data_IF_961978346625
#
_entry.id   IF_961978346625
#
_cell.length_a   1.000
_cell.length_b   1.000
_cell.length_c   1.000
_cell.angle_alpha   90.00
_cell.angle_beta   90.00
_cell.angle_gamma   90.00
#
_symmetry.space_group_name_H-M   'P 1'
#
loop_
_entity.id
_entity.type
_entity.pdbx_description
1 polymer ?
#
# COMPACT_ATOMS: atom_id res chain seq x y z
N UNK A 1 -60.79 65.35 0.03
CA UNK A 1 -60.02 64.14 -0.11
C UNK A 1 -59.32 64.25 -1.77
N UNK A 2 -58.17 64.15 -1.91
CA UNK A 2 -57.46 65.33 -2.74
C UNK A 2 -56.49 64.59 -4.04
N UNK A 3 -56.00 65.51 -4.53
CA UNK A 3 -55.52 65.34 -5.98
C UNK A 3 -54.76 66.44 -5.82
N UNK A 4 -52.95 65.95 -5.68
CA UNK A 4 -52.12 66.30 -6.03
C UNK A 4 -50.85 65.87 -6.99
N UNK A 5 -50.06 66.98 -7.84
CA UNK A 5 -49.98 66.29 -9.16
C UNK A 5 -48.45 65.81 -8.96
N UNK A 6 -48.02 64.57 -10.15
CA UNK A 6 -46.51 64.37 -9.88
C UNK A 6 -45.06 65.00 -10.05
N UNK A 7 -44.10 64.49 -9.07
CA UNK A 7 -43.10 64.49 -9.48
C UNK A 7 -42.29 63.69 -9.85
N UNK A 8 -41.10 63.60 -10.78
CA UNK A 8 -40.58 62.48 -10.84
C UNK A 8 -38.79 62.52 -10.77
N UNK A 9 -38.48 61.65 -10.18
CA UNK A 9 -37.14 61.62 -9.86
C UNK A 9 -36.65 59.79 -9.95
N UNK A 10 -35.78 59.34 -11.12
CA UNK A 10 -35.56 58.43 -11.25
C UNK A 10 -34.34 57.82 -10.34
N UNK A 11 -34.37 56.38 -10.15
CA UNK A 11 -32.86 55.78 -9.36
C UNK A 11 -33.30 54.14 -8.81
N UNK A 12 -33.72 53.79 -10.51
CA UNK A 12 -34.22 52.35 -10.07
C UNK A 12 -32.67 51.12 -10.16
N UNK A 13 -32.00 50.87 -9.03
CA UNK A 13 -30.40 50.38 -8.71
C UNK A 13 -31.07 49.10 -10.03
N UNK A 14 -30.48 48.58 -10.26
CA UNK A 14 -30.69 47.38 -10.52
C UNK A 14 -30.21 46.50 -9.43
N UNK A 15 -30.70 45.15 -9.50
CA UNK A 15 -29.49 44.46 -8.39
C UNK A 15 -28.27 43.85 -9.17
N UNK A 16 -27.19 44.30 -8.74
CA UNK A 16 -26.19 43.99 -9.29
C UNK A 16 -26.17 42.21 -9.74
N UNK A 17 -25.93 41.18 -10.67
CA UNK A 17 -26.17 39.83 -10.56
C UNK A 17 -24.95 39.42 -9.67
N UNK A 18 -24.58 38.91 -8.36
CA UNK A 18 -23.87 37.89 -7.88
C UNK A 18 -23.25 37.18 -9.32
N UNK A 19 -21.92 37.66 -9.35
CA UNK A 19 -21.15 36.91 -9.77
C UNK A 19 -20.72 35.49 -9.34
N UNK A 20 -21.32 34.71 -10.06
CA UNK A 20 -20.94 33.07 -9.11
C UNK A 20 -19.88 32.76 -9.36
N UNK A 21 -19.29 32.75 -7.85
CA UNK A 21 -18.10 32.34 -7.38
C UNK A 21 -17.06 31.12 -8.24
N UNK A 22 -16.37 31.44 -9.02
CA UNK A 22 -15.66 30.39 -9.86
C UNK A 22 -15.15 29.56 -8.88
N UNK A 23 -15.61 28.13 -8.80
CA UNK A 23 -15.06 26.90 -7.80
C UNK A 23 -13.95 26.56 -8.61
N UNK A 24 -13.05 26.67 -8.04
CA UNK A 24 -11.55 26.39 -7.80
C UNK A 24 -12.09 24.83 -8.46
N UNK A 25 -11.21 24.41 -8.78
CA UNK A 25 -11.29 22.66 -8.95
C UNK A 25 -10.48 22.00 -7.74
N UNK A 26 -11.00 21.79 -6.86
CA UNK A 26 -10.35 20.87 -5.86
C UNK A 26 -9.42 20.28 -5.70
N UNK A 27 -8.16 20.89 -5.95
CA UNK A 27 -6.73 20.64 -6.47
C UNK A 27 -6.07 18.99 -5.74
N UNK A 28 -6.47 17.86 -5.69
CA UNK A 28 -6.11 16.68 -5.01
C UNK A 28 -6.51 16.74 -3.39
N UNK A 29 -7.46 16.23 -3.00
CA UNK A 29 -7.62 16.03 -1.39
C UNK A 29 -6.75 14.98 -1.14
N UNK A 30 -5.45 15.53 -0.78
CA UNK A 30 -4.75 14.13 0.38
C UNK A 30 -5.39 13.88 1.53
N UNK A 31 -6.52 13.37 1.61
CA UNK A 31 -6.93 12.83 2.68
C UNK A 31 -5.66 11.35 3.00
N UNK A 32 -5.58 12.46 4.85
CA UNK A 32 -4.50 11.20 5.07
C UNK A 32 -5.08 10.25 5.59
N UNK A 33 -5.52 8.93 5.00
CA UNK A 33 -5.84 7.89 5.75
C UNK A 33 -4.86 6.93 6.26
N UNK A 34 -5.39 7.16 7.68
CA UNK A 34 -4.68 6.14 8.53
C UNK A 34 -4.17 4.61 8.47
N UNK A 35 -5.05 4.27 7.55
CA UNK A 35 -5.21 3.07 6.50
C UNK A 35 -4.06 2.45 6.16
N UNK A 36 -3.22 1.66 6.20
CA UNK A 36 -2.34 1.18 5.49
C UNK A 36 -2.71 0.41 4.56
N UNK A 37 -3.15 0.48 3.25
CA UNK A 37 -3.68 -0.03 2.23
C UNK A 37 -2.77 -1.08 1.95
N UNK A 38 -2.95 -2.88 2.15
CA UNK A 38 -2.45 -3.60 1.31
C UNK A 38 -2.96 -3.66 0.23
N UNK A 39 -2.50 -3.89 -1.10
CA UNK A 39 -2.95 -4.93 -1.77
C UNK A 39 -3.26 -6.04 -2.37
N UNK A 40 -3.91 -6.91 -2.37
CA UNK A 40 -3.99 -8.16 -2.61
C UNK A 40 -3.26 -8.78 -3.67
N UNK A 41 -1.59 -9.14 -3.50
CA UNK A 41 -1.10 -9.75 -4.23
C UNK A 41 -1.17 -11.34 -5.05
N UNK A 42 -2.00 -12.13 -4.34
CA UNK A 42 -2.11 -13.56 -4.23
C UNK A 42 -3.79 -13.68 -4.37
N UNK A 43 -3.94 -14.43 -5.06
CA UNK A 43 -5.56 -15.65 -5.74
C UNK A 43 -5.88 -15.54 -4.09
N UNK A 44 -5.17 -16.30 -3.57
CA UNK A 44 -5.53 -16.52 -1.93
C UNK A 44 -6.17 -15.33 -1.17
N UNK A 45 -5.04 -14.13 -1.41
CA UNK A 45 -5.81 -13.23 -0.47
C UNK A 45 -6.65 -12.53 -0.86
N UNK A 46 -7.09 -12.67 -2.28
CA UNK A 46 -8.28 -11.87 -3.45
C UNK A 46 -9.49 -12.81 -2.84
N UNK A 47 -9.32 -13.92 -2.45
CA UNK A 47 -10.48 -14.84 -1.53
C UNK A 47 -10.34 -15.17 -0.62
N UNK A 48 -9.65 -13.91 0.19
CA UNK A 48 -10.37 -13.70 1.84
C UNK A 48 -8.81 -14.32 2.95
N UNK A 49 -7.97 -15.28 2.20
CA UNK A 49 -6.97 -16.31 2.53
C UNK A 49 -6.24 -15.05 3.63
N UNK A 50 -5.91 -15.07 5.11
CA UNK A 50 -5.27 -14.27 5.79
C UNK A 50 -4.01 -14.45 5.95
N UNK A 51 -3.34 -15.85 5.18
CA UNK A 51 -2.12 -16.21 4.38
C UNK A 51 -1.55 -17.12 6.01
N UNK A 52 -2.60 -16.97 6.99
CA UNK A 52 -2.01 -18.69 7.57
C UNK A 52 -2.46 -19.85 6.97
N UNK A 53 -2.92 -19.93 5.86
CA UNK A 53 -2.80 -21.53 5.43
C UNK A 53 -2.28 -22.46 5.56
N UNK A 54 -0.56 -21.71 5.03
CA UNK A 54 0.74 -22.44 5.30
C UNK A 54 1.11 -22.70 6.40
N UNK A 55 1.40 -21.45 7.34
CA UNK A 55 2.21 -21.71 8.76
C UNK A 55 1.61 -21.53 9.60
N UNK A 56 -0.40 -21.44 9.55
CA UNK A 56 -1.18 -21.38 10.96
C UNK A 56 -1.16 -19.57 11.78
N UNK A 57 -0.14 -19.34 11.52
CA UNK A 57 0.14 -17.61 12.03
C UNK A 57 1.16 -17.07 11.44
N UNK A 58 0.83 -15.52 11.17
CA UNK A 58 1.36 -14.33 10.83
C UNK A 58 2.22 -13.99 11.78
N UNK A 59 2.54 -14.54 13.00
CA UNK A 59 3.86 -13.95 13.74
C UNK A 59 4.69 -14.56 13.70
N UNK A 60 6.22 -14.10 14.08
CA UNK A 60 7.43 -14.58 14.06
C UNK A 60 7.63 -15.73 15.37
N UNK A 61 7.05 -14.62 16.16
CA UNK A 61 7.62 -15.20 17.87
C UNK A 61 6.59 -16.36 17.61
N UNK A 62 5.19 -16.76 17.85
CA UNK A 62 4.74 -17.61 17.87
C UNK A 62 5.20 -18.57 16.81
N UNK A 63 5.52 -18.76 15.66
CA UNK A 63 6.21 -19.49 14.88
C UNK A 63 7.04 -20.11 15.48
N UNK A 64 8.32 -19.59 15.81
CA UNK A 64 9.22 -19.72 16.21
C UNK A 64 9.27 -20.64 17.30
N UNK A 65 8.20 -20.18 18.65
CA UNK A 65 7.85 -20.98 19.83
C UNK A 65 7.27 -22.49 19.02
N UNK A 66 6.37 -22.41 18.09
CA UNK A 66 5.84 -23.91 17.75
C UNK A 66 7.01 -24.76 16.72
N UNK A 67 8.07 -23.90 16.38
CA UNK A 67 9.66 -25.18 15.91
C UNK A 67 10.28 -25.40 16.77
N UNK A 68 10.19 -24.55 18.01
CA UNK A 68 11.28 -25.08 19.26
C UNK A 68 10.08 -26.91 20.05
N UNK A 69 8.81 -26.98 20.00
CA UNK A 69 8.10 -27.51 20.48
C UNK A 69 7.87 -28.93 19.62
N UNK A 70 8.15 -28.47 17.95
CA UNK A 70 8.19 -29.78 17.27
C UNK A 70 9.47 -30.38 16.95
N UNK A 71 8.79 -32.11 16.82
CA UNK A 71 10.00 -32.95 16.74
C UNK A 71 11.01 -32.92 15.78
N UNK A 72 11.82 -33.39 15.27
CA UNK A 72 12.85 -33.52 14.37
C UNK A 72 12.12 -34.42 13.44
N UNK A 73 11.02 -35.39 13.29
CA UNK A 73 10.68 -36.30 12.63
C UNK A 73 9.39 -34.68 11.66
N UNK A 74 8.68 -34.16 12.63
CA UNK A 74 7.56 -33.28 12.50
C UNK A 74 8.46 -31.96 11.78
N UNK A 75 9.25 -31.65 11.91
CA UNK A 75 10.06 -30.29 11.41
C UNK A 75 10.59 -30.98 9.83
N UNK A 76 11.00 -32.40 9.66
CA UNK A 76 11.21 -32.83 8.55
C UNK A 76 10.04 -32.75 7.54
N UNK A 77 8.62 -33.09 8.30
CA UNK A 77 7.45 -33.30 7.58
C UNK A 77 7.11 -31.66 7.32
N UNK A 78 7.17 -30.67 7.93
CA UNK A 78 6.64 -29.87 7.72
C UNK A 78 7.52 -28.91 6.64
N UNK A 79 8.43 -29.07 6.68
CA UNK A 79 9.67 -28.59 5.65
C UNK A 79 9.18 -29.13 4.46
N UNK A 80 9.18 -30.53 4.27
CA UNK A 80 8.51 -31.23 3.35
C UNK A 80 7.12 -29.99 2.50
N UNK A 81 5.89 -29.94 3.41
CA UNK A 81 5.05 -29.28 3.61
C UNK A 81 5.17 -27.92 3.09
N UNK A 82 6.14 -27.36 3.34
CA UNK A 82 6.32 -26.13 2.80
C UNK A 82 7.04 -25.44 1.81
N UNK A 83 7.40 -27.06 1.30
CA UNK A 83 8.72 -26.84 0.02
C UNK A 83 10.03 -26.96 0.28
N UNK A 84 10.59 -26.94 1.37
CA UNK A 84 11.91 -26.61 1.71
C UNK A 84 12.81 -28.50 1.58
N UNK A 85 13.74 -28.29 0.97
CA UNK A 85 14.44 -29.06 1.20
C UNK A 85 14.89 -29.94 3.27
N UNK A 86 14.55 -30.48 3.49
CA UNK A 86 14.72 -30.96 5.04
C UNK A 86 16.49 -31.19 4.98
N UNK A 87 17.24 -30.93 6.13
CA UNK A 87 18.41 -30.80 7.03
C UNK A 87 18.61 -31.61 7.98
N UNK A 88 19.82 -32.19 8.20
CA UNK A 88 19.87 -33.18 9.69
C UNK A 88 20.13 -32.18 10.85
N UNK A 89 20.89 -31.02 10.71
CA UNK A 89 20.53 -30.12 11.56
C UNK A 89 19.69 -29.49 11.79
N UNK A 90 18.65 -29.60 12.79
CA UNK A 90 17.56 -29.28 13.64
C UNK A 90 17.78 -27.72 13.47
N UNK A 91 19.10 -27.29 13.88
CA UNK A 91 19.05 -25.42 14.36
C UNK A 91 19.63 -24.80 12.85
N UNK A 92 19.76 -25.38 11.41
CA UNK A 92 19.85 -24.94 10.88
C UNK A 92 18.12 -25.15 9.82
N UNK A 93 17.80 -26.15 10.20
CA UNK A 93 16.45 -26.26 9.67
C UNK A 93 15.19 -25.45 10.04
N UNK A 94 15.53 -25.07 11.38
CA UNK A 94 14.31 -24.11 11.63
C UNK A 94 14.96 -22.51 11.62
N UNK A 95 16.53 -21.84 11.02
CA UNK A 95 16.52 -21.13 10.56
C UNK A 95 16.05 -20.98 9.00
N UNK A 96 16.20 -21.74 8.18
CA UNK A 96 15.73 -21.71 7.23
C UNK A 96 14.39 -21.45 7.27
N UNK A 97 13.75 -22.20 7.85
CA UNK A 97 12.59 -22.23 8.07
C UNK A 97 11.41 -20.81 8.49
N UNK A 98 12.20 -20.29 9.58
CA UNK A 98 12.20 -18.83 9.72
C UNK A 98 12.35 -18.16 8.95
N UNK A 99 13.18 -17.99 8.26
CA UNK A 99 13.42 -17.45 6.79
C UNK A 99 12.15 -17.20 5.49
N UNK A 100 12.11 -18.51 5.42
CA UNK A 100 11.16 -18.46 4.40
C UNK A 100 9.65 -17.88 5.12
N UNK A 101 9.47 -18.29 6.56
CA UNK A 101 8.25 -17.64 6.65
C UNK A 101 8.25 -16.07 6.50
N UNK A 102 9.38 -15.29 7.46
CA UNK A 102 10.04 -13.96 6.69
C UNK A 102 9.48 -13.43 5.32
N UNK A 103 9.85 -14.40 4.47
CA UNK A 103 9.71 -13.74 2.77
C UNK A 103 8.24 -14.11 2.56
N UNK A 104 7.67 -14.92 3.44
CA UNK A 104 6.21 -15.10 3.09
C UNK A 104 4.98 -14.05 3.51
N UNK A 105 5.76 -13.68 5.01
CA UNK A 105 5.01 -12.61 5.88
C UNK A 105 5.30 -11.03 4.74
N UNK A 106 6.59 -11.04 4.16
CA UNK A 106 6.89 -9.99 3.43
C UNK A 106 5.87 -9.96 2.16
N UNK A 107 5.90 -10.57 1.77
CA UNK A 107 4.86 -10.73 0.07
C UNK A 107 3.83 -10.75 0.41
N UNK A 108 3.26 -11.03 1.67
CA UNK A 108 1.51 -11.10 2.02
C UNK A 108 1.14 -9.53 2.39
N UNK A 109 2.32 -9.18 3.23
CA UNK A 109 2.05 -7.16 3.38
C UNK A 109 2.95 -6.45 2.71
N UNK A 110 3.15 -6.47 1.45
CA UNK A 110 3.98 -5.92 0.64
C UNK A 110 3.14 -4.62 1.01
N UNK A 111 3.55 -3.45 0.97
CA UNK A 111 2.82 -1.84 0.39
C UNK A 111 2.72 -1.88 -0.89
N UNK A 112 1.71 -1.35 -1.42
CA UNK A 112 1.26 -0.40 -2.76
C UNK A 112 2.19 -0.12 -3.66
N UNK A 113 2.96 0.58 -2.86
CA UNK A 113 4.29 1.98 -3.41
C UNK A 113 4.95 1.40 -4.08
N UNK A 114 5.99 0.25 -3.95
CA UNK A 114 7.10 0.02 -4.72
C UNK A 114 7.34 -0.98 -5.14
N UNK A 115 6.13 -1.28 -6.73
CA UNK A 115 5.90 -1.96 -7.58
C UNK A 115 6.44 -0.99 -8.88
N UNK A 116 6.23 0.15 -8.35
CA UNK A 116 6.64 0.94 -9.61
C UNK A 116 8.20 0.70 -9.91
N UNK A 117 8.60 -0.12 -10.85
CA UNK A 117 9.82 -0.32 -12.04
C UNK A 117 11.04 0.96 -11.62
N UNK A 118 12.09 0.36 -11.24
CA UNK A 118 13.10 0.67 -11.73
C UNK A 118 13.32 1.32 -13.03
N UNK A 119 12.65 1.88 -13.49
CA UNK A 119 12.52 2.46 -14.93
C UNK A 119 13.32 4.42 -13.94
N UNK A 120 14.66 3.69 -13.62
CA UNK A 120 15.76 4.94 -13.39
C UNK A 120 15.89 5.12 -14.94
N UNK A 121 15.04 5.61 -15.69
CA UNK A 121 15.56 6.97 -16.57
C UNK A 121 16.33 7.98 -16.04
N UNK A 122 17.39 7.97 -16.17
CA UNK A 122 18.79 9.02 -15.77
C UNK A 122 18.03 10.14 -16.50
N UNK A 123 18.42 11.22 -16.02
CA UNK A 123 18.39 12.02 -16.84
C UNK A 123 18.54 12.65 -18.26
N UNK A 124 18.64 13.42 -18.96
CA UNK A 124 19.21 12.83 -20.11
C UNK A 124 21.11 14.03 -19.78
N UNK A 125 20.82 14.61 -18.78
CA UNK A 125 21.96 15.56 -17.81
C UNK A 125 22.86 14.42 -17.68
N UNK A 126 22.47 13.69 -16.52
CA UNK A 126 23.16 12.21 -16.02
C UNK A 126 23.58 11.81 -17.19
N UNK A 127 22.85 10.75 -18.28
CA UNK A 127 23.73 10.15 -19.62
C UNK A 127 24.75 11.14 -19.25
N UNK A 128 24.37 12.45 -20.05
CA UNK A 128 25.90 13.36 -21.20
C UNK A 128 26.73 13.40 -20.10
N UNK A 129 26.59 13.39 -18.94
CA UNK A 129 27.91 13.41 -17.89
C UNK A 129 28.76 12.50 -17.86
N UNK A 130 28.32 11.42 -18.00
CA UNK A 130 29.10 10.11 -17.86
C UNK A 130 29.84 9.44 -19.62
N UNK A 131 29.19 10.02 -20.30
CA UNK A 131 29.60 9.58 -21.82
C UNK A 131 30.23 10.95 -21.92
N UNK A 132 30.70 11.84 -21.99
CA UNK A 132 31.69 12.70 -21.84
C UNK A 132 33.20 12.27 -21.23
N UNK A 133 32.94 11.73 -20.08
CA UNK A 133 34.48 11.12 -19.36
C UNK A 133 35.08 9.91 -20.23
N UNK A 134 34.54 9.31 -21.13
CA UNK A 134 35.09 8.17 -21.17
C UNK A 134 36.46 8.28 -22.44
#
# INVERSE_FOLDING_TARGET
>A
MPRKKATSKAGSKKPARRASAKKTPVKELNQTHGKQEYKAITLDQIWGDDGSSKYKTLDEEQYTQDLNEMSRTDLHAHASKVGLIPVENTDQLKKRLVNEFKKHVAQFRMPVENASKKDLKLSKEARKILEEGR
#
